data_IF_605191510738
#
_entry.id   IF_605191510738
#
_cell.length_a   1.000
_cell.length_b   1.000
_cell.length_c   1.000
_cell.angle_alpha   90.00
_cell.angle_beta   90.00
_cell.angle_gamma   90.00
#
_symmetry.space_group_name_H-M   'P 1'
#
loop_
_entity.id
_entity.type
_entity.pdbx_description
1 polymer ?
#
# COMPACT_ATOMS: atom_id res chain seq x y z
N UNK A 1 2.79 3.92 19.18
CA UNK A 1 2.08 4.44 18.16
C UNK A 1 2.85 3.75 16.98
N UNK A 2 3.09 2.31 16.19
CA UNK A 2 4.00 1.86 15.66
C UNK A 2 3.51 1.79 14.21
N UNK A 3 2.42 0.73 14.25
CA UNK A 3 1.96 1.02 12.78
C UNK A 3 0.48 0.46 13.05
N UNK A 4 0.11 0.87 11.46
CA UNK A 4 -1.68 0.58 11.59
C UNK A 4 -1.91 0.17 9.87
N UNK A 5 -2.66 -1.14 9.99
CA UNK A 5 -3.37 -2.03 8.39
C UNK A 5 -4.77 -1.53 8.16
N UNK A 6 -4.78 -0.95 7.28
CA UNK A 6 -6.25 -0.21 7.07
C UNK A 6 -6.59 -1.49 5.95
N UNK A 7 -7.65 -1.66 5.64
CA UNK A 7 -8.42 -2.20 4.93
C UNK A 7 -9.48 -1.41 4.15
N UNK A 8 -9.71 -1.01 3.00
CA UNK A 8 -10.55 -0.80 1.94
C UNK A 8 -11.82 -0.97 1.83
N UNK A 9 -12.14 -2.72 1.70
CA UNK A 9 -13.04 -3.22 0.98
C UNK A 9 -13.65 -3.11 2.25
N UNK A 10 -14.11 -2.90 3.46
CA UNK A 10 -14.91 -2.86 4.60
C UNK A 10 -15.09 -1.53 5.05
N UNK A 11 -16.58 -1.59 4.78
CA UNK A 11 -17.11 -0.36 5.47
C UNK A 11 -17.92 -0.43 7.12
N UNK A 12 -17.21 0.97 7.86
CA UNK A 12 -16.33 1.60 7.47
C UNK A 12 -15.14 1.00 7.57
N UNK A 13 -13.91 1.84 7.22
CA UNK A 13 -12.86 1.89 7.32
C UNK A 13 -11.95 0.90 8.70
N UNK A 14 -11.91 -0.79 8.70
CA UNK A 14 -11.01 -1.03 9.61
C UNK A 14 -9.65 -0.60 9.65
N UNK A 15 -9.44 -0.31 11.07
CA UNK A 15 -7.94 -0.18 10.77
C UNK A 15 -7.47 -0.81 11.98
N UNK A 16 -6.55 -2.12 12.22
CA UNK A 16 -5.80 -2.99 12.35
C UNK A 16 -4.22 -2.13 13.15
N UNK A 17 -4.49 -2.17 14.50
CA UNK A 17 -3.22 -2.05 15.19
C UNK A 17 -2.00 -3.05 15.50
N UNK A 18 -0.81 -2.61 15.39
CA UNK A 18 -0.30 -3.36 15.55
C UNK A 18 1.00 -3.12 16.57
N UNK A 19 1.81 -3.55 16.96
CA UNK A 19 2.52 -3.13 18.41
C UNK A 19 3.86 -3.00 17.96
N UNK A 20 4.31 -3.70 16.76
CA UNK A 20 5.92 -3.81 16.31
C UNK A 20 5.99 -4.67 14.60
N UNK A 21 7.26 -4.53 14.04
CA UNK A 21 7.00 -5.00 12.82
C UNK A 21 6.52 -6.53 12.91
N UNK A 22 7.24 -7.20 13.85
CA UNK A 22 7.05 -8.84 13.69
C UNK A 22 5.25 -8.81 13.57
N UNK A 23 4.42 -8.43 14.63
CA UNK A 23 3.22 -8.02 14.81
C UNK A 23 2.36 -7.78 13.45
N UNK A 24 2.84 -6.64 12.68
CA UNK A 24 2.05 -6.22 11.70
C UNK A 24 2.48 -7.27 10.67
N UNK A 25 3.72 -8.26 10.36
CA UNK A 25 3.52 -9.37 9.55
C UNK A 25 2.97 -10.42 9.31
N UNK A 26 2.74 -10.36 10.92
CA UNK A 26 1.54 -11.60 11.57
C UNK A 26 0.15 -11.49 10.99
N UNK A 27 -0.15 -9.92 11.02
CA UNK A 27 -1.46 -9.66 10.52
C UNK A 27 -1.34 -9.91 8.72
N UNK A 28 -0.49 -9.25 8.22
CA UNK A 28 -0.05 -9.49 6.54
C UNK A 28 -0.24 -10.74 6.56
N UNK A 29 0.12 -11.14 6.73
CA UNK A 29 -0.15 -12.89 6.49
C UNK A 29 -1.41 -13.96 6.52
N UNK A 30 -2.31 -13.12 7.83
CA UNK A 30 -3.55 -13.84 7.75
C UNK A 30 -4.55 -13.18 7.19
N UNK A 31 -4.64 -11.85 6.45
CA UNK A 31 -5.44 -11.02 6.14
C UNK A 31 -4.77 -9.86 5.09
N UNK A 32 -5.85 -9.91 3.99
CA UNK A 32 -5.28 -8.59 3.16
C UNK A 32 -5.88 -7.32 3.89
N UNK A 33 -4.78 -6.82 3.56
CA UNK A 33 -4.88 -4.84 3.85
C UNK A 33 -4.67 -3.91 2.51
N UNK A 34 -4.84 -3.16 2.69
CA UNK A 34 -4.88 -2.01 1.61
C UNK A 34 -3.56 -1.05 1.51
N UNK A 35 -3.34 -0.45 3.17
CA UNK A 35 -2.54 0.63 3.02
C UNK A 35 -1.37 -0.32 4.79
N UNK A 36 -0.26 0.31 4.78
CA UNK A 36 0.74 -0.20 6.38
C UNK A 36 1.01 1.15 6.32
N UNK A 37 0.78 1.80 7.42
CA UNK A 37 0.92 3.55 8.14
C UNK A 37 1.58 2.56 8.87
N UNK A 38 3.21 3.02 9.07
CA UNK A 38 4.38 2.91 9.99
C UNK A 38 5.47 3.69 10.53
N UNK A 39 5.56 3.65 11.94
CA UNK A 39 6.78 4.54 11.94
C UNK A 39 8.01 3.73 11.44
N UNK A 40 9.24 4.76 11.55
CA UNK A 40 9.91 4.20 10.95
C UNK A 40 11.05 3.31 12.23
N UNK A 41 11.22 4.28 13.11
CA UNK A 41 11.85 3.96 14.36
C UNK A 41 10.78 2.58 15.26
N UNK A 42 11.34 1.54 15.28
CA UNK A 42 10.13 0.66 16.16
C UNK A 42 11.22 -0.45 16.85
N UNK A 43 10.59 -1.49 18.03
CA UNK A 43 11.42 -2.47 18.75
C UNK A 43 11.72 -3.64 17.58
N UNK A 44 13.08 -3.74 17.54
CA UNK A 44 13.10 -5.50 17.12
C UNK A 44 13.18 -5.26 15.55
N UNK A 45 12.05 -4.30 14.84
CA UNK A 45 12.16 -4.45 13.45
C UNK A 45 11.69 -2.79 12.48
N UNK A 46 12.58 -2.29 12.05
CA UNK A 46 12.38 -0.87 12.04
C UNK A 46 11.11 -0.68 10.72
N UNK A 47 10.62 0.36 10.46
CA UNK A 47 9.55 0.51 9.95
C UNK A 47 10.25 0.69 7.78
N UNK A 48 11.19 0.41 7.96
CA UNK A 48 11.87 0.16 6.49
C UNK A 48 11.90 -1.21 6.75
N UNK A 49 13.00 -1.92 7.40
CA UNK A 49 12.66 -3.81 7.21
C UNK A 49 11.21 -4.41 6.60
N UNK A 50 10.40 -3.48 7.90
CA UNK A 50 9.00 -3.95 7.92
C UNK A 50 8.07 -4.22 6.38
N UNK A 51 7.96 -2.58 5.64
CA UNK A 51 8.35 -2.16 4.55
C UNK A 51 8.73 -3.18 3.54
N UNK A 52 10.16 -3.23 3.79
CA UNK A 52 10.48 -4.56 2.57
C UNK A 52 10.04 -5.73 2.64
N UNK A 53 9.73 -6.15 3.74
CA UNK A 53 8.92 -7.57 4.04
C UNK A 53 7.51 -7.38 3.20
N UNK A 54 6.70 -6.63 3.92
CA UNK A 54 5.61 -6.27 3.58
C UNK A 54 5.13 -6.39 1.80
N UNK A 55 6.26 -5.58 1.12
CA UNK A 55 5.87 -5.14 -0.26
C UNK A 55 6.50 -6.61 -0.96
N UNK A 56 7.58 -7.70 -0.52
CA UNK A 56 7.81 -8.73 -0.88
C UNK A 56 6.49 -9.53 -0.85
N UNK A 57 5.55 -9.53 0.31
CA UNK A 57 4.67 -10.48 0.32
C UNK A 57 3.52 -9.90 -0.46
N UNK A 58 3.52 -8.49 -0.85
CA UNK A 58 2.41 -7.81 -1.55
C UNK A 58 2.83 -6.62 -2.00
N UNK A 59 3.10 -6.89 -3.26
CA UNK A 59 3.87 -5.71 -4.28
C UNK A 59 2.61 -4.52 -4.37
N UNK A 60 1.69 -4.76 -4.23
CA UNK A 60 0.85 -3.85 -4.37
C UNK A 60 0.68 -3.00 -3.05
N UNK A 61 0.71 -3.61 -2.26
CA UNK A 61 0.42 -2.91 -0.96
C UNK A 61 1.21 -1.54 -0.90
N UNK A 62 0.36 -0.31 -0.36
CA UNK A 62 0.37 1.35 -0.33
C UNK A 62 1.08 1.37 1.52
N UNK A 63 2.29 1.62 1.30
CA UNK A 63 2.96 1.68 2.36
C UNK A 63 3.47 3.21 2.51
N UNK A 64 3.04 3.56 3.91
CA UNK A 64 3.06 4.66 4.56
C UNK A 64 3.86 4.85 5.64
N UNK A 65 4.82 5.60 5.56
CA UNK A 65 6.09 6.13 6.43
C UNK A 65 5.93 7.35 7.06
N UNK A 66 6.00 7.45 8.50
CA UNK A 66 5.86 8.53 9.31
C UNK A 66 6.99 8.59 10.33
N UNK A 67 7.74 9.48 10.15
CA UNK A 67 9.28 9.70 11.10
C UNK A 67 9.43 10.89 11.33
N UNK A 68 9.92 11.15 12.87
CA UNK A 68 10.41 12.14 13.32
C UNK A 68 11.69 12.74 12.96
N UNK A 69 12.49 11.66 12.23
CA UNK A 69 13.91 12.08 11.64
C UNK A 69 13.54 12.53 10.11
N UNK A 70 14.35 13.86 10.03
CA UNK A 70 15.01 14.38 8.80
C UNK A 70 16.26 13.64 8.16
N UNK A 71 15.99 12.52 8.23
CA UNK A 71 17.43 11.86 7.38
C UNK A 71 16.69 11.70 5.89
N UNK A 72 17.59 12.15 4.62
CA UNK A 72 17.60 12.12 3.57
C UNK A 72 18.01 10.50 3.07
N UNK A 73 18.55 9.78 3.94
CA UNK A 73 19.34 8.47 3.94
C UNK A 73 17.99 7.44 4.00
N UNK A 74 16.95 7.96 5.31
CA UNK A 74 15.82 7.14 5.10
C UNK A 74 14.64 6.98 3.90
N UNK A 75 15.01 8.74 3.75
CA UNK A 75 13.44 8.94 2.31
C UNK A 75 14.39 8.57 1.43
N UNK A 76 15.62 8.14 1.22
CA UNK A 76 15.86 7.51 0.07
C UNK A 76 15.75 6.20 -0.09
N UNK A 77 16.18 5.64 1.04
CA UNK A 77 16.22 4.20 0.88
C UNK A 77 14.16 3.72 0.97
N UNK A 78 13.63 4.70 1.68
CA UNK A 78 11.84 4.07 1.50
C UNK A 78 11.52 4.30 -0.06
N UNK A 79 11.76 5.24 -0.81
CA UNK A 79 11.80 5.27 -2.20
C UNK A 79 12.28 4.06 -2.87
N UNK A 80 13.51 3.77 -2.54
CA UNK A 80 13.86 2.62 -2.97
C UNK A 80 13.17 1.22 -3.34
N UNK A 81 12.65 1.14 -1.67
CA UNK A 81 11.92 -0.06 -1.28
C UNK A 81 10.40 0.14 -2.00
N UNK A 82 10.11 1.42 -2.48
CA UNK A 82 8.74 1.44 -3.41
C UNK A 82 7.68 1.75 -2.03
N UNK A 83 8.24 2.61 -1.20
CA UNK A 83 7.21 3.10 -0.48
C UNK A 83 6.29 4.57 -0.86
N UNK A 84 4.93 4.50 -0.89
CA UNK A 84 4.03 5.50 -1.98
C UNK A 84 3.88 6.99 -0.97
N UNK A 85 4.43 7.20 0.53
CA UNK A 85 4.61 8.41 0.86
C UNK A 85 5.53 8.22 2.11
N UNK A 86 6.55 9.49 2.47
CA UNK A 86 7.07 9.53 3.66
C UNK A 86 7.08 10.86 4.16
N UNK A 87 6.68 10.83 5.16
CA UNK A 87 5.99 11.96 6.02
C UNK A 87 7.17 12.16 7.69
N UNK A 88 6.86 13.45 7.66
CA UNK A 88 7.34 14.17 8.87
C UNK A 88 6.88 14.41 9.62
N UNK A 89 6.52 14.28 11.30
CA UNK A 89 6.09 14.09 11.93
C UNK A 89 6.93 16.20 12.48
N UNK A 90 6.18 17.18 13.12
CA UNK A 90 4.46 16.44 13.32
C UNK A 90 3.69 16.74 12.46
N UNK A 91 2.32 15.55 12.56
CA UNK A 91 1.90 15.40 11.24
C UNK A 91 0.34 15.89 11.48
N UNK A 92 -0.32 16.84 11.06
CA UNK A 92 -1.83 17.58 11.51
C UNK A 92 -2.84 16.72 10.64
N UNK A 93 -3.48 16.15 11.44
CA UNK A 93 -4.81 15.31 11.36
C UNK A 93 -5.59 15.76 9.83
N UNK A 94 -5.31 17.13 9.77
CA UNK A 94 -5.86 17.20 8.12
C UNK A 94 -4.67 16.46 6.92
N UNK A 95 -3.76 17.08 6.93
CA UNK A 95 -2.70 16.78 6.23
C UNK A 95 -2.40 14.64 6.37
N UNK A 96 -2.56 14.52 7.38
CA UNK A 96 -2.44 13.04 6.86
C UNK A 96 -3.86 12.20 6.57
N UNK A 97 -5.20 12.40 6.76
CA UNK A 97 -6.48 12.74 6.08
C UNK A 97 -6.10 12.75 4.31
N UNK A 98 -5.70 13.86 4.40
CA UNK A 98 -5.49 14.69 2.55
C UNK A 98 -4.74 13.12 1.86
N UNK A 99 -3.70 12.90 2.47
CA UNK A 99 -2.62 11.63 1.50
C UNK A 99 -2.88 10.57 1.80
N UNK A 100 -3.72 10.24 3.28
CA UNK A 100 -4.66 8.60 3.06
C UNK A 100 -5.74 8.87 2.29
N UNK A 101 -6.36 9.95 1.53
CA UNK A 101 -7.35 10.12 0.58
C UNK A 101 -7.06 10.09 -0.71
N UNK A 102 -5.99 10.61 -0.92
CA UNK A 102 -4.87 10.30 -2.47
C UNK A 102 -4.60 9.09 -2.57
N UNK A 103 -4.02 8.25 -1.12
CA UNK A 103 -3.90 7.17 -1.53
C UNK A 103 -4.76 5.73 -1.93
N UNK A 104 -5.67 6.23 -1.59
CA UNK A 104 -7.15 5.24 -1.24
C UNK A 104 -7.50 5.64 -2.44
N UNK A 105 -7.68 6.91 -3.38
CA UNK A 105 -7.98 7.01 -4.58
C UNK A 105 -7.01 6.62 -5.34
N UNK A 106 -5.96 6.48 -5.52
CA UNK A 106 -4.94 5.59 -5.99
C UNK A 106 -5.08 3.93 -6.49
N UNK A 107 -5.43 3.78 -5.46
CA UNK A 107 -5.95 2.33 -5.09
C UNK A 107 -6.85 2.05 -6.26
N UNK A 108 -7.95 3.03 -5.85
CA UNK A 108 -9.06 2.53 -6.87
C UNK A 108 -9.12 2.64 -8.37
N UNK A 109 -8.20 3.62 -8.53
CA UNK A 109 -8.10 4.09 -9.88
C UNK A 109 -6.89 2.57 -10.48
N UNK A 110 -6.39 2.11 -9.75
CA UNK A 110 -5.26 0.73 -10.12
C UNK A 110 -6.50 -0.16 -10.09
N UNK A 111 -7.17 -0.08 -9.13
CA UNK A 111 -8.39 -1.54 -9.34
C UNK A 111 -9.11 -1.48 -10.62
N UNK A 112 -9.33 0.16 -10.66
CA UNK A 112 -10.20 0.18 -12.12
C UNK A 112 -9.61 -0.35 -13.39
N UNK A 113 -8.57 0.54 -13.45
CA UNK A 113 -7.84 0.26 -14.78
C UNK A 113 -7.32 -1.17 -14.59
N UNK A 114 -7.14 -1.46 -14.00
CA UNK A 114 -7.23 -3.68 -13.92
C UNK A 114 -8.04 -3.94 -14.45
N UNK A 115 -9.35 -4.16 -14.20
CA UNK A 115 -10.84 -4.36 -14.52
C UNK A 115 -11.06 -4.08 -16.16
N UNK A 116 -10.66 -2.41 -16.31
CA UNK A 116 -10.31 -2.37 -17.82
C UNK A 116 -9.35 -2.99 -18.65
N UNK A 117 -8.27 -3.14 -18.30
CA UNK A 117 -7.14 -3.91 -18.82
C UNK A 117 -7.57 -5.35 -19.21
N UNK A 118 -8.57 -5.86 -18.27
CA UNK A 118 -8.84 -6.84 -18.54
C UNK A 118 -10.04 -7.00 -19.25
N UNK A 119 -10.74 -6.68 -18.99
CA UNK A 119 -12.45 -6.11 -20.04
C UNK A 119 -11.70 -6.24 -21.97
N UNK A 120 -10.65 -5.13 -21.27
CA UNK A 120 -10.02 -4.72 -22.79
C UNK A 120 -9.45 -6.14 -24.08
N UNK A 121 -8.96 -6.75 -22.48
CA UNK A 121 -7.90 -8.56 -23.53
C UNK A 121 -9.17 -8.78 -23.78
N UNK A 122 -10.14 -9.02 -22.79
CA UNK A 122 -11.20 -9.73 -23.25
C UNK A 122 -12.04 -9.87 -24.55
N UNK A 123 -12.27 -8.50 -24.99
CA UNK A 123 -12.53 -8.13 -26.05
C UNK A 123 -12.08 -8.35 -27.26
N UNK A 124 -10.31 -8.31 -27.29
CA UNK A 124 -10.06 -8.11 -28.32
C UNK A 124 -9.41 -9.55 -28.86
N UNK A 125 -9.41 -10.53 -27.58
CA UNK A 125 -8.97 -11.83 -27.40
C UNK A 125 -10.56 -12.72 -28.36
N UNK A 126 -11.71 -12.38 -28.17
CA UNK A 126 -12.74 -12.64 -28.60
C UNK A 126 -12.95 -12.25 -30.45
N UNK A 127 -12.43 -10.90 -30.72
CA UNK A 127 -12.32 -10.01 -31.42
C UNK A 127 -11.62 -11.17 -32.47
N UNK A 128 -10.66 -11.18 -32.02
CA UNK A 128 -9.51 -12.07 -32.81
C UNK A 128 -9.86 -13.24 -33.58
N UNK A 129 -10.26 -14.16 -32.17
CA UNK A 129 -10.66 -15.67 -32.88
C UNK A 129 -11.91 -15.15 -33.80
N UNK A 130 -13.24 -14.69 -33.52
CA UNK A 130 -13.78 -14.44 -34.30
C UNK A 130 -13.80 -14.30 -35.42
N UNK A 131 -13.02 -13.43 -36.06
CA UNK A 131 -12.21 -12.64 -37.05
C UNK A 131 -11.18 -13.58 -37.90
N UNK A 132 -10.68 -14.88 -37.24
CA UNK A 132 -9.88 -15.92 -37.51
C UNK A 132 -10.67 -16.40 -38.16
N UNK A 133 -11.94 -17.19 -37.28
CA UNK A 133 -13.21 -18.42 -37.60
C UNK A 133 -14.05 -17.24 -38.92
N UNK A 134 -14.01 -16.44 -39.65
CA UNK A 134 -14.49 -15.76 -40.53
C UNK A 134 -13.86 -15.43 -41.57
N UNK A 135 -12.65 -15.85 -41.49
CA UNK A 135 -11.59 -16.00 -42.96
C UNK A 135 -11.57 -17.92 -43.16
#
# INVERSE_FOLDING_TARGET
>A
MYCFLISKFKLPFEVTSAINGEDALGYLQQEHFDILLTDIQMPFMDGLELSKHALALYPDLRVVIISAHEDFSYAQTAIRLGVCEYLLKPIQPQELNNILQKVLSSIKEQHLQKRLDSMTANYAKNHLLTSANSR
#
